data_IF_786497589840
#
_entry.id   IF_786497589840
#
_cell.length_a   1.000
_cell.length_b   1.000
_cell.length_c   1.000
_cell.angle_alpha   90.00
_cell.angle_beta   90.00
_cell.angle_gamma   90.00
#
_symmetry.space_group_name_H-M   'P 1'
#
loop_
_entity.id
_entity.type
_entity.pdbx_description
1 polymer ?
#
# COMPACT_ATOMS: atom_id res chain seq x y z
N UNK A 1 6.40 31.40 12.00
CA UNK A 1 6.73 30.34 11.85
C UNK A 1 5.49 29.29 11.34
N UNK A 2 6.14 28.18 10.63
CA UNK A 2 4.89 27.11 9.74
C UNK A 2 5.10 25.84 10.93
N UNK A 3 4.21 25.03 10.92
CA UNK A 3 4.31 23.67 11.90
C UNK A 3 4.15 22.44 10.60
N UNK A 4 4.42 21.99 10.52
CA UNK A 4 4.62 20.34 9.67
C UNK A 4 4.77 18.79 10.50
N UNK A 5 3.18 18.66 10.42
CA UNK A 5 3.36 16.97 10.81
C UNK A 5 3.72 16.07 10.33
N UNK A 6 4.90 15.85 11.29
CA UNK A 6 6.23 14.42 10.64
C UNK A 6 5.84 13.37 11.63
N UNK A 7 5.23 12.03 10.81
CA UNK A 7 5.54 10.57 11.79
C UNK A 7 6.86 10.30 12.49
N UNK A 8 6.93 10.11 13.52
CA UNK A 8 7.86 9.63 14.36
C UNK A 8 7.56 8.82 15.35
N UNK A 9 7.91 7.63 15.05
CA UNK A 9 7.39 5.95 15.55
C UNK A 9 5.91 6.07 15.75
N UNK A 10 5.26 6.19 16.78
CA UNK A 10 3.82 5.60 17.36
C UNK A 10 3.32 7.05 17.24
N UNK A 11 3.82 8.72 17.20
CA UNK A 11 3.04 9.68 17.39
C UNK A 11 3.66 10.11 15.94
N UNK A 12 3.21 11.81 15.66
CA UNK A 12 3.10 12.32 14.96
C UNK A 12 3.75 13.86 15.61
N UNK A 13 5.01 14.31 15.52
CA UNK A 13 5.47 15.57 16.08
C UNK A 13 5.29 16.59 15.17
N UNK A 14 4.91 18.16 15.64
CA UNK A 14 5.22 19.03 14.25
C UNK A 14 6.56 19.80 14.41
N UNK A 15 7.03 19.75 13.31
CA UNK A 15 8.68 20.40 12.84
C UNK A 15 7.77 22.11 12.71
N UNK A 16 8.48 22.97 13.61
CA UNK A 16 8.34 24.69 13.11
C UNK A 16 9.72 24.53 12.50
N UNK A 17 9.22 25.31 11.57
CA UNK A 17 10.19 26.07 10.30
C UNK A 17 10.24 27.73 10.39
N UNK A 18 11.08 28.76 10.51
CA UNK A 18 11.02 30.03 10.23
C UNK A 18 10.32 30.45 8.77
N UNK A 19 9.60 31.25 8.88
CA UNK A 19 9.13 31.83 7.30
C UNK A 19 10.39 32.10 6.63
N UNK A 20 11.41 32.53 6.71
CA UNK A 20 12.41 32.76 5.87
C UNK A 20 13.02 31.77 5.47
N UNK A 21 12.89 30.28 5.71
CA UNK A 21 13.67 29.54 5.31
C UNK A 21 12.91 28.77 3.95
N UNK A 22 13.43 28.63 2.85
CA UNK A 22 12.29 27.95 1.92
C UNK A 22 12.24 27.03 2.31
N UNK A 23 10.73 26.32 1.84
CA UNK A 23 10.18 24.71 2.21
C UNK A 23 9.45 24.57 1.53
N UNK A 24 9.94 23.33 0.91
CA UNK A 24 9.07 22.52 0.04
C UNK A 24 8.27 21.22 0.85
N UNK A 25 7.21 21.23 0.09
CA UNK A 25 6.03 19.92 1.15
C UNK A 25 5.86 19.21 -0.09
N UNK A 26 6.31 17.99 0.10
CA UNK A 26 6.00 16.94 -1.02
C UNK A 26 5.07 15.34 -0.52
N UNK A 27 4.22 15.69 -0.40
CA UNK A 27 3.36 14.33 -0.06
C UNK A 27 2.99 13.50 -1.74
N UNK A 28 2.59 11.87 -1.39
CA UNK A 28 2.08 11.14 -2.15
C UNK A 28 0.37 11.66 -2.21
N UNK A 29 0.18 11.64 -3.73
CA UNK A 29 -1.58 11.44 -4.39
C UNK A 29 -2.20 10.98 -3.48
N UNK A 30 -2.82 11.57 -2.66
CA UNK A 30 -3.94 10.88 -2.57
C UNK A 30 -5.26 10.10 -3.33
N UNK A 31 -4.59 8.84 -2.99
CA UNK A 31 -5.64 7.86 -3.34
C UNK A 31 -6.63 7.22 -2.61
N UNK A 32 -8.51 7.16 -3.33
CA UNK A 32 -9.87 6.75 -2.85
C UNK A 32 -9.56 5.28 -2.20
N UNK A 33 -9.43 4.69 -0.86
CA UNK A 33 -9.05 3.59 -0.45
C UNK A 33 -10.31 2.40 -0.78
N UNK A 34 -9.87 1.22 -1.29
CA UNK A 34 -10.96 0.09 -1.39
C UNK A 34 -11.51 0.12 -0.07
N UNK A 35 -12.59 0.27 -0.76
CA UNK A 35 -13.87 0.08 0.46
C UNK A 35 -14.22 -1.35 0.64
N UNK A 36 -14.27 -2.40 -0.15
CA UNK A 36 -14.62 -3.97 0.31
C UNK A 36 -13.56 -4.70 -0.38
N UNK A 37 -12.26 -4.91 0.54
CA UNK A 37 -11.19 -4.91 0.23
C UNK A 37 -11.17 -6.84 -0.54
N UNK A 38 -12.05 -7.29 0.70
CA UNK A 38 -12.07 -9.12 0.05
C UNK A 38 -12.76 -9.20 -1.29
N UNK A 39 -13.64 -8.29 -1.32
CA UNK A 39 -14.61 -8.55 -3.04
C UNK A 39 -13.35 -7.75 -4.17
N UNK A 40 -12.42 -6.87 -3.78
CA UNK A 40 -11.72 -6.49 -4.66
C UNK A 40 -10.40 -7.75 -5.24
N UNK A 41 -9.96 -8.31 -3.96
CA UNK A 41 -9.38 -9.37 -3.61
C UNK A 41 -10.18 -10.65 -4.94
N UNK A 42 -10.94 -10.97 -4.39
CA UNK A 42 -11.91 -12.11 -5.32
C UNK A 42 -11.95 -11.16 -6.63
N UNK A 43 -12.61 -10.13 -7.39
CA UNK A 43 -12.46 -9.88 -8.63
C UNK A 43 -11.06 -9.97 -8.89
N UNK A 44 -10.27 -9.59 -8.98
CA UNK A 44 -8.72 -9.46 -8.92
C UNK A 44 -8.14 -11.02 -9.42
N UNK A 45 -8.37 -12.00 -8.58
CA UNK A 45 -8.01 -13.73 -8.62
C UNK A 45 -8.87 -14.49 -9.49
N UNK A 46 -10.18 -13.42 -10.04
CA UNK A 46 -11.25 -13.82 -11.01
C UNK A 46 -11.13 -13.60 -12.63
N UNK A 47 -10.18 -12.13 -12.19
CA UNK A 47 -9.60 -11.34 -13.52
C UNK A 47 -8.04 -11.41 -13.78
N UNK A 48 -7.36 -12.26 -13.78
CA UNK A 48 -6.17 -12.60 -14.09
C UNK A 48 -5.49 -11.44 -14.92
N UNK A 49 -4.67 -10.64 -14.94
CA UNK A 49 -3.51 -9.93 -16.61
C UNK A 49 -3.10 -10.42 -16.96
N UNK A 50 -3.16 -11.36 -18.32
CA UNK A 50 -2.06 -11.20 -19.00
C UNK A 50 -1.69 -12.75 -18.45
N UNK A 51 -2.35 -13.53 -17.78
CA UNK A 51 -2.08 -14.96 -17.33
C UNK A 51 -3.23 -16.22 -17.57
N UNK A 52 -3.50 -17.30 -16.94
CA UNK A 52 -4.18 -17.98 -16.29
C UNK A 52 -4.91 -17.83 -15.33
N UNK A 53 -6.10 -18.34 -15.13
CA UNK A 53 -6.45 -18.23 -13.83
C UNK A 53 -5.83 -19.40 -12.83
N UNK A 54 -5.27 -18.67 -11.57
CA UNK A 54 -4.97 -19.72 -10.23
C UNK A 54 -5.77 -21.03 -10.81
N UNK A 55 -6.57 -21.27 -10.52
CA UNK A 55 -7.43 -22.78 -10.36
C UNK A 55 -6.82 -23.01 -11.74
N UNK A 56 -6.58 -22.90 -13.00
CA UNK A 56 -6.14 -23.91 -14.22
C UNK A 56 -4.63 -23.98 -14.00
N UNK A 57 -4.02 -23.40 -13.07
CA UNK A 57 -2.43 -23.06 -13.25
C UNK A 57 -1.65 -24.79 -12.31
N UNK A 58 -2.73 -24.86 -11.77
CA UNK A 58 -2.28 -25.91 -10.28
C UNK A 58 -3.51 -27.29 -10.42
N UNK A 59 -2.80 -28.37 -10.26
CA UNK A 59 -3.36 -30.03 -10.37
C UNK A 59 -3.91 -30.19 -8.81
N UNK A 60 -4.66 -31.27 -8.46
CA UNK A 60 -4.67 -31.88 -7.32
C UNK A 60 -3.44 -32.55 -6.57
N UNK A 61 -2.89 -32.64 -5.73
CA UNK A 61 -1.12 -33.10 -5.41
C UNK A 61 -0.34 -32.53 -5.59
N UNK A 62 -0.23 -31.15 -6.54
CA UNK A 62 0.99 -30.68 -6.42
C UNK A 62 1.43 -29.42 -5.33
N UNK A 63 2.62 -29.93 -5.18
CA UNK A 63 3.39 -29.17 -4.14
C UNK A 63 3.25 -27.85 -4.61
N UNK A 64 2.92 -26.79 -4.04
CA UNK A 64 3.03 -25.09 -4.13
C UNK A 64 3.20 -24.66 -3.17
N UNK A 65 4.09 -23.05 -3.16
CA UNK A 65 4.82 -22.42 -2.41
C UNK A 65 3.92 -21.03 -2.70
N UNK A 66 3.41 -20.13 -1.34
CA UNK A 66 3.28 -19.04 -1.67
C UNK A 66 4.05 -18.54 -0.93
N UNK A 67 4.56 -17.28 -1.71
CA UNK A 67 5.52 -16.40 -1.00
C UNK A 67 4.45 -14.90 -0.38
N UNK A 68 4.43 -14.67 0.79
CA UNK A 68 3.59 -13.24 1.23
C UNK A 68 5.04 -12.46 2.00
N UNK A 69 4.96 -10.97 1.95
CA UNK A 69 5.78 -10.24 2.37
C UNK A 69 5.61 -10.29 3.67
N UNK A 70 6.89 -9.95 5.10
CA UNK A 70 7.36 -10.25 6.23
C UNK A 70 6.41 -8.80 6.77
N UNK A 71 6.12 -9.06 8.17
CA UNK A 71 5.94 -7.62 9.20
C UNK A 71 6.36 -6.23 9.07
N UNK A 72 7.67 -6.04 8.22
CA UNK A 72 8.63 -4.85 8.34
C UNK A 72 7.32 -3.62 7.59
#
# INVERSE_FOLDING_TARGET
MKAYPIPCGKKTIPLKIPEDVPVQWVASRMITPVRKVEKAVEEALSRPIGTQNLRNLVTPGQSVALVVTDIT
#
